data_IF_521753626449
#
_entry.id   IF_521753626449
#
_cell.length_a   1.000
_cell.length_b   1.000
_cell.length_c   1.000
_cell.angle_alpha   90.00
_cell.angle_beta   90.00
_cell.angle_gamma   90.00
#
_symmetry.space_group_name_H-M   'P 1'
#
loop_
_entity.id
_entity.type
_entity.pdbx_description
1 polymer ?
#
# COMPACT_ATOMS: atom_id res chain seq x y z
N UNK A 1 16.84 -41.55 -13.87
CA UNK A 1 16.15 -40.88 -13.19
C UNK A 1 16.37 -39.32 -12.77
N UNK A 2 17.54 -38.88 -12.90
CA UNK A 2 18.32 -37.55 -12.55
C UNK A 2 17.48 -36.29 -13.47
N UNK A 3 17.07 -36.61 -14.88
CA UNK A 3 16.34 -35.68 -15.88
C UNK A 3 15.23 -35.27 -15.32
N UNK A 4 14.69 -35.61 -15.09
CA UNK A 4 12.91 -35.99 -14.60
C UNK A 4 13.25 -34.12 -13.59
N UNK A 5 14.27 -33.97 -12.98
CA UNK A 5 14.35 -33.51 -11.79
C UNK A 5 14.02 -32.13 -11.46
N UNK A 6 15.62 -32.07 -12.67
CA UNK A 6 15.65 -31.16 -13.06
C UNK A 6 14.47 -30.18 -13.75
N UNK A 7 13.80 -30.79 -15.05
CA UNK A 7 12.80 -30.05 -15.74
C UNK A 7 11.79 -29.65 -15.08
N UNK A 8 11.70 -30.18 -13.85
CA UNK A 8 10.69 -29.42 -12.65
C UNK A 8 11.01 -28.60 -12.27
N UNK A 9 12.08 -28.27 -11.49
CA UNK A 9 12.59 -26.67 -10.91
C UNK A 9 12.65 -25.97 -11.73
N UNK A 10 13.37 -25.96 -12.98
CA UNK A 10 13.83 -25.24 -14.03
C UNK A 10 12.62 -24.79 -14.34
N UNK A 11 11.04 -25.76 -14.77
CA UNK A 11 9.95 -24.83 -14.86
C UNK A 11 9.34 -24.49 -13.88
N UNK A 12 9.27 -24.25 -12.93
CA UNK A 12 8.93 -23.87 -11.76
C UNK A 12 9.73 -22.29 -11.10
N UNK A 13 11.15 -22.30 -11.78
CA UNK A 13 11.89 -20.53 -11.17
C UNK A 13 11.22 -19.57 -12.84
N UNK A 14 11.17 -20.76 -13.95
CA UNK A 14 10.41 -20.13 -15.30
C UNK A 14 9.02 -19.21 -15.32
N UNK A 15 8.43 -20.36 -14.94
CA UNK A 15 7.02 -19.88 -14.31
C UNK A 15 7.00 -19.03 -13.20
N UNK A 16 7.71 -18.71 -12.55
CA UNK A 16 7.38 -17.80 -11.00
C UNK A 16 8.22 -16.52 -11.22
N UNK A 17 9.19 -16.41 -12.68
CA UNK A 17 9.48 -14.96 -13.32
C UNK A 17 8.29 -14.16 -14.34
N UNK A 18 7.78 -15.25 -15.41
CA UNK A 18 6.82 -15.07 -16.13
C UNK A 18 5.59 -14.33 -15.03
N UNK A 19 4.93 -15.11 -14.00
CA UNK A 19 3.71 -14.87 -13.59
C UNK A 19 4.48 -13.06 -12.23
N UNK A 20 5.35 -13.17 -11.93
CA UNK A 20 5.58 -12.12 -11.30
C UNK A 20 5.99 -10.62 -12.42
N UNK A 21 6.78 -11.12 -13.56
CA UNK A 21 6.65 -10.25 -14.60
C UNK A 21 4.79 -9.76 -15.36
N UNK A 22 4.35 -10.91 -15.13
CA UNK A 22 2.42 -10.44 -15.45
C UNK A 22 1.98 -9.84 -14.30
N UNK A 23 2.06 -10.25 -13.27
CA UNK A 23 1.52 -9.75 -11.94
C UNK A 23 1.98 -8.16 -11.59
N UNK A 24 3.18 -7.83 -12.06
CA UNK A 24 3.60 -6.03 -11.70
C UNK A 24 2.74 -5.49 -13.19
N UNK A 25 2.90 -6.34 -14.33
CA UNK A 25 2.42 -5.59 -15.05
C UNK A 25 1.05 -5.32 -15.12
N UNK A 26 0.13 -6.08 -14.00
CA UNK A 26 -1.40 -5.69 -13.86
C UNK A 26 -1.26 -4.77 -12.83
N UNK A 27 -0.31 -5.23 -11.69
CA UNK A 27 -0.86 -4.33 -10.48
C UNK A 27 -0.15 -3.04 -10.10
N UNK A 28 0.95 -3.18 -10.52
CA UNK A 28 2.04 -1.70 -11.40
C UNK A 28 1.11 -0.36 -11.93
N UNK A 29 0.27 -0.88 -13.11
CA UNK A 29 -0.23 0.43 -13.53
C UNK A 29 -1.72 0.74 -12.29
N UNK A 30 -2.07 -0.12 -11.87
CA UNK A 30 -3.14 0.72 -10.67
C UNK A 30 -1.92 1.10 -9.20
N UNK A 31 -1.77 0.77 -8.71
CA UNK A 31 -0.32 1.31 -7.64
C UNK A 31 -0.02 3.01 -8.61
N UNK A 32 0.19 2.81 -9.64
CA UNK A 32 1.02 4.14 -10.16
C UNK A 32 -0.42 4.76 -10.21
N UNK A 33 -1.32 4.45 -10.62
CA UNK A 33 -2.51 5.40 -10.71
C UNK A 33 -3.08 5.90 -9.30
N UNK A 34 -3.21 5.16 -8.26
CA UNK A 34 -3.18 5.57 -6.66
C UNK A 34 -2.38 6.66 -6.46
N UNK A 35 -0.92 6.03 -6.65
CA UNK A 35 -0.52 7.06 -6.32
C UNK A 35 -0.26 8.36 -6.83
N UNK A 36 -0.34 8.53 -8.28
CA UNK A 36 -0.67 10.02 -9.50
C UNK A 36 -1.90 10.50 -8.90
N UNK A 37 -3.38 9.89 -8.44
CA UNK A 37 -4.38 10.44 -7.99
C UNK A 37 -3.93 10.82 -5.89
N UNK A 38 -3.37 10.45 -5.50
CA UNK A 38 -3.26 10.86 -4.41
C UNK A 38 -2.02 11.81 -4.10
N UNK A 39 -1.10 11.81 -5.21
CA UNK A 39 0.15 13.48 -5.10
C UNK A 39 -0.75 14.17 -5.75
N UNK A 40 -1.83 14.22 -6.54
CA UNK A 40 -2.81 15.19 -7.23
C UNK A 40 -3.39 15.67 -5.78
N UNK A 41 -4.35 14.92 -4.82
CA UNK A 41 -4.93 15.66 -3.77
C UNK A 41 -4.27 15.82 -2.65
N UNK A 42 -2.61 15.42 -2.33
CA UNK A 42 -1.29 16.31 -1.80
C UNK A 42 -1.31 17.54 -2.17
N UNK A 43 -1.20 17.32 -3.42
CA UNK A 43 -0.96 19.00 -3.71
C UNK A 43 -1.85 20.28 -3.70
N UNK A 44 -3.08 19.65 -3.88
CA UNK A 44 -4.57 20.44 -3.17
C UNK A 44 -4.36 20.54 -1.73
N UNK A 45 -4.29 19.61 -0.94
CA UNK A 45 -4.12 19.67 0.62
C UNK A 45 -3.05 20.85 0.86
N UNK A 46 -1.73 20.49 0.30
CA UNK A 46 -0.65 21.61 0.64
C UNK A 46 -1.03 22.95 -0.22
N UNK A 47 -2.03 23.62 -0.67
CA UNK A 47 -2.19 24.31 -1.07
C UNK A 47 -3.41 25.11 -0.41
N UNK A 48 -4.44 23.86 0.11
CA UNK A 48 -5.28 24.52 1.11
C UNK A 48 -4.97 25.02 2.76
N UNK A 49 -3.96 24.14 2.93
CA UNK A 49 -3.43 23.60 4.41
C UNK A 49 -2.05 24.17 4.41
N UNK A 50 -1.86 25.45 4.73
CA UNK A 50 -0.31 25.94 5.58
C UNK A 50 0.37 24.82 6.19
N UNK A 51 0.99 24.24 5.28
CA UNK A 51 1.69 23.04 5.73
C UNK A 51 2.68 23.10 6.99
N UNK A 52 3.48 24.34 6.85
CA UNK A 52 4.19 25.15 7.70
C UNK A 52 3.20 25.31 8.96
N UNK A 53 2.13 26.14 9.11
CA UNK A 53 1.56 26.41 10.32
C UNK A 53 0.93 25.07 11.04
N UNK A 54 0.39 24.05 9.93
CA UNK A 54 0.35 22.68 10.66
C UNK A 54 1.72 22.14 11.43
N UNK A 55 3.04 22.22 10.47
CA UNK A 55 4.01 21.70 11.35
C UNK A 55 4.42 22.55 12.25
N UNK A 56 4.59 23.91 12.27
CA UNK A 56 4.80 24.74 13.45
C UNK A 56 3.79 24.15 14.92
N UNK A 57 2.89 24.30 14.40
CA UNK A 57 1.58 23.85 15.59
C UNK A 57 1.79 22.25 16.12
N UNK A 58 2.22 21.36 15.33
CA UNK A 58 2.36 20.02 15.52
C UNK A 58 3.38 19.82 16.40
N UNK A 59 4.55 20.42 15.64
CA UNK A 59 5.62 20.37 16.76
C UNK A 59 5.63 20.78 17.85
N UNK A 60 4.88 22.30 18.09
CA UNK A 60 4.73 22.67 19.95
C UNK A 60 3.87 21.64 20.45
N UNK A 61 2.88 20.88 20.24
CA UNK A 61 2.09 20.13 20.56
C UNK A 61 2.71 18.55 21.15
N UNK A 62 3.84 18.06 20.00
CA UNK A 62 4.26 16.88 19.80
C UNK A 62 5.15 17.05 21.16
N UNK A 63 5.80 18.22 21.88
CA UNK A 63 6.95 18.47 22.29
C UNK A 63 6.81 19.31 23.66
N UNK A 64 5.13 19.69 23.57
CA UNK A 64 4.58 20.30 24.64
C UNK A 64 3.80 19.02 25.91
N UNK A 65 2.69 18.71 24.93
CA UNK A 65 2.24 17.15 25.82
C UNK A 65 2.50 16.53 24.82
N UNK A 66 2.87 14.97 24.62
CA UNK A 66 2.60 13.53 23.81
C UNK A 66 1.58 13.10 23.87
N UNK A 67 0.98 12.75 25.34
CA UNK A 67 -0.45 12.58 25.20
C UNK A 67 -1.28 13.09 24.41
N UNK A 68 -1.57 14.31 24.44
CA UNK A 68 -2.26 15.31 23.94
C UNK A 68 -2.54 15.40 22.15
N UNK A 69 -1.49 14.71 21.39
CA UNK A 69 -1.72 14.91 20.21
C UNK A 69 -2.94 14.43 20.04
N UNK A 70 -3.22 12.99 19.76
CA UNK A 70 -4.93 12.92 19.49
C UNK A 70 -5.85 14.19 19.99
N UNK A 71 -6.10 14.31 20.81
CA UNK A 71 -7.15 15.24 21.18
C UNK A 71 -7.27 16.34 20.58
N UNK A 72 -5.79 16.98 20.06
CA UNK A 72 -5.13 18.28 18.85
C UNK A 72 -5.58 18.21 17.88
N UNK A 73 -5.44 16.79 17.29
CA UNK A 73 -5.28 16.07 15.62
C UNK A 73 -6.97 16.54 15.84
N UNK A 74 -8.12 16.25 16.52
CA UNK A 74 -9.25 15.49 16.35
C UNK A 74 -10.00 17.54 16.33
N UNK A 75 -9.49 18.25 17.60
CA UNK A 75 -9.99 19.22 17.56
C UNK A 75 -9.76 20.26 15.97
N UNK A 76 -8.52 20.22 16.36
CA UNK A 76 -8.33 21.31 14.84
C UNK A 76 -8.80 20.74 13.19
N UNK A 77 -8.84 18.89 13.54
CA UNK A 77 -9.83 18.61 12.70
C UNK A 77 -10.86 19.01 12.23
N UNK A 78 -11.95 19.18 13.33
CA UNK A 78 -13.47 19.59 13.82
C UNK A 78 -13.29 20.96 13.52
N UNK A 79 -12.02 21.83 13.49
CA UNK A 79 -12.31 23.41 13.42
C UNK A 79 -11.67 23.77 12.04
N UNK A 80 -11.30 23.16 11.58
CA UNK A 80 -10.77 23.14 10.09
C UNK A 80 -12.16 23.22 9.07
N UNK A 81 -11.90 23.91 7.37
CA UNK A 81 -12.98 24.46 6.57
C UNK A 81 -13.44 22.64 6.04
N UNK A 82 -14.61 23.18 5.31
CA UNK A 82 -14.86 21.82 5.05
C UNK A 82 -14.47 21.34 4.18
N UNK A 83 -13.57 22.14 2.72
CA UNK A 83 -12.81 21.70 1.86
C UNK A 83 -12.01 20.77 2.35
N UNK A 84 -11.33 20.93 3.55
CA UNK A 84 -9.96 20.61 4.45
C UNK A 84 -10.48 19.08 4.60
N UNK A 85 -11.74 19.20 5.39
CA UNK A 85 -12.34 17.78 6.25
C UNK A 85 -12.66 17.03 5.15
N UNK A 86 -13.39 17.45 3.90
CA UNK A 86 -13.24 16.59 2.43
C UNK A 86 -12.13 15.77 2.02
N UNK A 87 -10.95 16.82 1.48
CA UNK A 87 -9.82 16.48 1.24
C UNK A 87 -9.09 15.08 2.13
N UNK A 88 -9.44 15.36 3.43
CA UNK A 88 -8.87 14.32 4.65
C UNK A 88 -9.69 13.08 4.54
N UNK A 89 -10.46 13.27 4.46
CA UNK A 89 -11.69 11.96 4.20
C UNK A 89 -11.15 11.26 3.01
N UNK A 90 -11.10 11.89 1.84
CA UNK A 90 -10.90 11.20 0.24
C UNK A 90 -9.24 10.35 0.26
N UNK A 91 -8.32 11.79 1.34
CA UNK A 91 -7.10 10.91 1.17
C UNK A 91 -7.38 9.48 2.14
N UNK A 92 -7.98 9.28 3.59
CA UNK A 92 -8.16 8.22 3.98
C UNK A 92 -8.92 7.38 3.33
N UNK A 93 -9.65 7.42 2.55
CA UNK A 93 -10.31 6.41 1.71
C UNK A 93 -9.28 5.69 0.60
N UNK A 94 -8.82 6.67 0.09
CA UNK A 94 -7.30 6.51 -1.16
C UNK A 94 -6.34 5.46 -0.58
N UNK A 95 -5.97 5.85 0.80
CA UNK A 95 -5.23 4.97 1.83
C UNK A 95 -5.37 3.53 1.73
N UNK A 96 -6.66 3.23 2.37
CA UNK A 96 -7.90 2.14 2.59
C UNK A 96 -7.73 1.33 1.60
N UNK A 97 -8.61 2.31 0.32
CA UNK A 97 -8.04 1.13 -0.82
C UNK A 97 -6.55 0.59 -1.74
N UNK A 98 -5.32 1.66 -1.08
CA UNK A 98 -3.86 1.11 -1.74
C UNK A 98 -3.69 0.20 -0.73
N UNK A 99 -3.97 -0.02 0.97
CA UNK A 99 -3.86 -1.27 1.42
C UNK A 99 -4.29 -2.02 1.13
N UNK A 100 -5.59 -2.19 0.61
CA UNK A 100 -6.26 -3.09 0.46
C UNK A 100 -5.88 -3.97 -0.84
N UNK A 101 -5.64 -3.12 -2.09
CA UNK A 101 -4.60 -3.34 -3.83
C UNK A 101 -3.51 -4.33 -2.76
N UNK A 102 -2.64 -3.66 -2.05
CA UNK A 102 -1.19 -3.92 -1.47
C UNK A 102 -1.42 -5.41 -1.02
N UNK A 103 -2.20 -5.41 -0.12
CA UNK A 103 -2.73 -6.98 0.91
C UNK A 103 -3.33 -7.83 0.02
N UNK A 104 -3.67 -7.96 -1.04
CA UNK A 104 -4.54 -8.67 -2.59
C UNK A 104 -3.65 -8.90 -3.15
N UNK A 105 -2.59 -7.62 -3.61
CA UNK A 105 -1.57 -8.46 -4.51
C UNK A 105 -0.66 -9.35 -3.79
N UNK A 106 -0.40 -8.91 -2.97
CA UNK A 106 0.55 -9.94 -1.93
C UNK A 106 0.21 -11.50 -1.13
N UNK A 107 -0.84 -11.63 -0.85
CA UNK A 107 -1.95 -12.62 -1.06
C UNK A 107 -1.66 -13.02 -2.41
N UNK A 108 -1.97 -12.90 -3.19
CA UNK A 108 -2.27 -13.71 -4.68
C UNK A 108 -0.68 -14.22 -4.52
N UNK A 109 0.57 -13.29 -4.58
CA UNK A 109 1.86 -13.84 -4.53
C UNK A 109 2.37 -15.33 -3.86
N UNK A 110 1.48 -14.98 -2.45
CA UNK A 110 1.79 -15.60 -1.55
C UNK A 110 1.24 -16.99 -1.71
N UNK A 111 -0.32 -17.40 -1.84
CA UNK A 111 -0.81 -18.31 -2.28
C UNK A 111 -0.66 -19.05 -3.54
N UNK A 112 -0.16 -18.28 -4.28
CA UNK A 112 0.08 -19.06 -5.58
C UNK A 112 1.91 -19.73 -5.51
N UNK A 113 2.19 -19.33 -4.50
CA UNK A 113 3.71 -20.04 -4.40
C UNK A 113 3.37 -21.10 -3.40
N UNK A 114 2.54 -20.90 -2.33
CA UNK A 114 2.38 -22.41 -1.95
C UNK A 114 1.91 -23.12 -2.66
N UNK A 115 0.69 -22.94 -3.01
CA UNK A 115 -0.13 -24.05 -4.23
C UNK A 115 0.83 -24.75 -4.97
N UNK A 116 1.77 -23.99 -5.64
CA UNK A 116 2.40 -24.93 -6.78
C UNK A 116 3.66 -25.78 -6.02
N UNK A 117 3.88 -25.29 -4.47
CA UNK A 117 5.38 -25.69 -4.10
C UNK A 117 4.88 -26.90 -3.61
N UNK A 118 3.48 -27.21 -3.04
CA UNK A 118 2.82 -28.09 -2.57
C UNK A 118 2.95 -29.25 -3.57
N UNK A 119 2.22 -28.92 -4.85
CA UNK A 119 1.98 -30.12 -5.77
C UNK A 119 3.72 -30.45 -6.58
N UNK A 120 4.87 -29.90 -6.49
CA UNK A 120 6.22 -30.18 -6.83
C UNK A 120 6.69 -31.18 -5.14
N UNK A 121 5.78 -31.30 -4.89
CA UNK A 121 6.79 -32.40 -3.55
C UNK A 121 5.97 -33.92 -3.78
N UNK A 122 6.59 -34.79 -4.53
CA UNK A 122 6.30 -36.15 -4.76
C UNK A 122 5.99 -36.21 -3.20
N UNK A 123 4.45 -37.02 -3.45
CA UNK A 123 4.67 -37.45 -1.88
C UNK A 123 4.96 -39.11 -1.90
N UNK A 124 5.84 -39.16 -1.45
CA UNK A 124 6.84 -40.60 -1.04
C UNK A 124 4.98 -40.93 -0.69
N UNK A 125 5.02 -42.19 -1.00
CA UNK A 125 4.25 -43.34 -0.49
C UNK A 125 5.27 -44.41 -0.83
#
# INVERSE_FOLDING_TARGET
METYTATTKFKGELLNHVYRVWLFRKLVPVLVAEIVILSVVFYYLGRAVFVQRVFENALKVLFADPPQIVSFIVSTFLHTGLAVQILAGVIMVLLAFLVRHLTQGLLRLILVREDYFSKAKPTDH
#
